data_IF_209832263032
#
_entry.id   IF_209832263032
#
_cell.length_a   1.000
_cell.length_b   1.000
_cell.length_c   1.000
_cell.angle_alpha   90.00
_cell.angle_beta   90.00
_cell.angle_gamma   90.00
#
_symmetry.space_group_name_H-M   'P 1'
#
loop_
_entity.id
_entity.type
_entity.pdbx_description
1 polymer ?
#
# COMPACT_ATOMS: atom_id res chain seq x y z
N UNK A 1 -3.40 8.08 -29.11
CA UNK A 1 -3.68 8.83 -27.62
C UNK A 1 -2.94 10.20 -27.48
N UNK A 2 -4.06 11.13 -26.98
CA UNK A 2 -3.30 12.22 -26.78
C UNK A 2 -3.09 12.30 -25.45
N UNK A 3 -1.97 13.33 -25.13
CA UNK A 3 -1.51 13.27 -23.68
C UNK A 3 -2.82 13.53 -22.84
N UNK A 4 -3.84 14.77 -23.24
CA UNK A 4 -4.83 15.03 -22.43
C UNK A 4 -5.63 13.67 -22.30
N UNK A 5 -6.04 12.95 -22.93
CA UNK A 5 -6.95 11.79 -22.85
C UNK A 5 -6.21 10.94 -21.95
N UNK A 6 -4.92 10.58 -21.54
CA UNK A 6 -4.36 9.27 -20.89
C UNK A 6 -4.34 10.23 -19.81
N UNK A 7 -4.18 11.49 -19.37
CA UNK A 7 -4.57 12.36 -18.18
C UNK A 7 -5.84 12.49 -17.35
N UNK A 8 -6.88 12.21 -18.21
CA UNK A 8 -7.99 12.13 -18.18
C UNK A 8 -8.02 10.76 -17.40
N UNK A 9 -7.76 9.39 -18.08
CA UNK A 9 -8.10 7.95 -18.06
C UNK A 9 -7.33 7.72 -16.35
N UNK A 10 -6.30 8.50 -16.45
CA UNK A 10 -5.57 8.67 -15.05
C UNK A 10 -6.15 8.94 -13.59
N UNK A 11 -6.71 10.03 -14.02
CA UNK A 11 -7.54 11.13 -13.03
C UNK A 11 -8.45 10.34 -12.82
N UNK A 12 -9.40 9.63 -13.83
CA UNK A 12 -10.70 9.08 -13.37
C UNK A 12 -10.20 8.01 -12.44
N UNK A 13 -9.50 7.30 -13.08
CA UNK A 13 -8.46 5.90 -12.46
C UNK A 13 -8.37 6.07 -10.50
N UNK A 14 -8.08 7.29 -10.45
CA UNK A 14 -7.26 8.16 -8.76
C UNK A 14 -8.46 8.32 -8.01
N UNK A 15 -9.33 8.81 -9.08
CA UNK A 15 -10.79 9.02 -7.86
C UNK A 15 -11.35 7.73 -7.93
N UNK A 16 -11.40 6.82 -8.39
CA UNK A 16 -12.25 5.97 -8.31
C UNK A 16 -11.44 4.85 -7.29
N UNK A 17 -10.01 4.99 -6.97
CA UNK A 17 -9.11 4.19 -6.18
C UNK A 17 -9.83 5.31 -4.83
N UNK A 18 -9.48 6.55 -5.13
CA UNK A 18 -10.27 7.00 -3.34
C UNK A 18 -11.22 7.12 -3.27
N UNK A 19 -12.05 6.70 -4.17
CA UNK A 19 -13.59 6.61 -3.27
C UNK A 19 -14.22 5.04 -3.25
N UNK A 20 -13.04 4.53 -3.56
CA UNK A 20 -13.09 2.96 -2.99
C UNK A 20 -12.60 2.40 -1.77
N UNK A 21 -11.85 3.48 -1.45
CA UNK A 21 -11.02 3.32 -0.56
C UNK A 21 -11.79 3.69 0.71
N UNK A 22 -12.19 5.29 0.70
CA UNK A 22 -12.83 5.50 1.46
C UNK A 22 -14.16 4.67 1.89
N UNK A 23 -15.13 3.70 0.80
CA UNK A 23 -16.30 3.04 0.56
C UNK A 23 -15.30 2.19 1.55
N UNK A 24 -14.22 1.51 1.12
CA UNK A 24 -14.13 -0.12 1.64
C UNK A 24 -13.66 0.43 3.60
N UNK A 25 -13.04 1.45 3.67
CA UNK A 25 -13.02 1.94 5.36
C UNK A 25 -13.63 2.55 5.81
N UNK A 26 -15.23 2.89 5.49
CA UNK A 26 -16.10 2.80 6.42
C UNK A 26 -16.78 2.15 6.74
N UNK A 27 -17.15 1.05 5.50
CA UNK A 27 -17.64 -0.02 5.20
C UNK A 27 -17.47 -1.25 6.85
N UNK A 28 -15.91 -1.89 6.09
CA UNK A 28 -15.06 -2.35 7.19
C UNK A 28 -15.24 -1.95 8.90
N UNK A 29 -14.94 -0.36 8.98
CA UNK A 29 -14.79 0.06 10.38
C UNK A 29 -16.22 0.02 10.86
N UNK A 30 -17.15 0.53 9.96
CA UNK A 30 -18.61 0.35 10.67
C UNK A 30 -19.29 -0.74 11.34
N UNK A 31 -19.02 -1.82 9.98
CA UNK A 31 -18.96 -3.73 10.44
C UNK A 31 -18.23 -4.24 11.61
N UNK A 32 -17.21 -4.16 11.86
CA UNK A 32 -16.10 -4.59 12.88
C UNK A 32 -16.57 -4.10 13.59
N UNK A 33 -15.85 -5.09 14.82
CA UNK A 33 -15.89 -5.10 16.22
C UNK A 33 -14.87 -3.62 17.00
N UNK A 34 -15.24 -2.75 17.40
CA UNK A 34 -14.14 -1.71 17.89
C UNK A 34 -13.74 -2.54 19.16
N UNK A 35 -12.39 -1.49 19.15
CA UNK A 35 -11.82 -1.66 20.76
C UNK A 35 -12.12 -1.01 21.57
N UNK A 36 -12.87 -1.05 22.62
CA UNK A 36 -13.86 -0.46 23.26
C UNK A 36 -12.62 0.36 24.99
N UNK A 37 -11.53 -0.50 25.25
CA UNK A 37 -10.97 -0.35 25.93
C UNK A 37 -9.36 0.04 25.55
N UNK A 38 -8.55 0.84 26.39
CA UNK A 38 -7.21 1.30 26.26
C UNK A 38 -6.28 -0.16 26.39
N UNK A 39 -5.52 0.08 25.21
CA UNK A 39 -4.47 -1.35 25.11
C UNK A 39 -3.12 -1.05 25.53
N UNK A 40 -2.68 -1.92 26.04
CA UNK A 40 -1.33 -1.64 26.14
C UNK A 40 -0.56 -1.61 25.09
N UNK A 41 0.64 -0.96 25.07
CA UNK A 41 1.13 -0.73 23.79
C UNK A 41 2.31 -2.13 23.14
N UNK A 42 2.36 -2.85 24.20
CA UNK A 42 2.97 -4.07 23.64
C UNK A 42 1.68 -4.93 22.31
N UNK A 43 0.47 -4.73 22.97
CA UNK A 43 -0.39 -5.64 21.89
C UNK A 43 -1.22 -4.45 20.69
N UNK A 44 -1.13 -2.98 21.40
CA UNK A 44 -1.03 -2.35 19.98
C UNK A 44 0.52 -2.71 18.85
N UNK A 45 1.61 -3.39 19.13
CA UNK A 45 2.51 -3.38 18.51
C UNK A 45 2.20 -4.56 17.60
N UNK A 46 1.93 -5.78 18.86
CA UNK A 46 1.69 -6.98 18.11
C UNK A 46 0.80 -7.07 16.78
N UNK A 47 -0.62 -6.06 16.98
CA UNK A 47 -1.28 -5.75 16.25
C UNK A 47 -0.60 -5.14 14.61
N UNK A 48 0.03 -4.47 14.89
CA UNK A 48 0.53 -3.95 13.67
C UNK A 48 1.81 -4.62 12.86
N UNK A 49 2.51 -5.49 13.72
CA UNK A 49 3.06 -6.12 12.82
C UNK A 49 2.17 -7.56 12.46
N UNK A 50 0.97 -7.82 12.60
CA UNK A 50 0.38 -8.96 12.44
C UNK A 50 -0.37 -8.19 10.88
N UNK A 51 -0.41 -6.79 10.91
CA UNK A 51 -0.63 -6.29 9.47
C UNK A 51 0.36 -6.40 8.75
N UNK A 52 1.97 -6.75 9.03
CA UNK A 52 2.35 -6.35 7.99
C UNK A 52 2.55 -7.96 7.28
N UNK A 53 2.03 -9.06 7.56
CA UNK A 53 1.89 -10.31 6.90
C UNK A 53 1.94 -10.55 5.72
N UNK A 54 0.93 -10.32 5.78
CA UNK A 54 0.38 -10.14 4.02
C UNK A 54 0.67 -9.21 3.32
N UNK A 55 1.05 -7.84 3.41
CA UNK A 55 1.98 -7.45 2.65
C UNK A 55 2.99 -7.68 2.27
N UNK A 56 4.18 -7.97 3.05
CA UNK A 56 5.24 -9.13 3.28
C UNK A 56 5.23 -10.35 2.12
N UNK A 57 4.03 -10.40 2.74
CA UNK A 57 3.86 -11.78 1.97
C UNK A 57 3.47 -11.56 0.25
N UNK A 58 2.76 -10.84 -0.25
CA UNK A 58 2.26 -10.64 -1.26
C UNK A 58 3.61 -9.82 -2.06
N UNK A 59 4.17 -9.12 -1.13
CA UNK A 59 5.97 -8.61 -1.60
C UNK A 59 6.90 -9.61 -2.33
N UNK A 60 6.75 -10.66 -1.34
CA UNK A 60 7.66 -11.90 -1.61
C UNK A 60 7.51 -12.56 -2.84
N UNK A 61 5.90 -12.56 -3.06
CA UNK A 61 5.32 -13.34 -4.42
C UNK A 61 5.52 -12.36 -6.01
N UNK A 62 5.74 -11.23 -5.53
CA UNK A 62 6.06 -10.19 -6.61
C UNK A 62 7.55 -10.66 -7.07
N UNK A 63 8.65 -11.01 -5.76
CA UNK A 63 10.32 -11.45 -6.44
C UNK A 63 10.33 -12.41 -6.68
N UNK A 64 9.29 -13.68 -6.09
CA UNK A 64 9.16 -14.60 -6.45
C UNK A 64 9.47 -14.91 -8.38
N UNK A 65 8.05 -14.03 -8.15
CA UNK A 65 7.74 -13.79 -10.02
C UNK A 65 8.70 -13.35 -10.94
N UNK A 66 9.36 -12.24 -10.35
CA UNK A 66 10.34 -11.81 -11.40
C UNK A 66 11.71 -12.68 -11.42
N UNK A 67 11.94 -13.82 -10.04
CA UNK A 67 13.11 -14.70 -10.59
C UNK A 67 12.21 -15.68 -11.68
N UNK A 68 11.09 -16.17 -11.39
CA UNK A 68 10.99 -17.56 -12.40
C UNK A 68 10.76 -16.43 -13.83
N UNK A 69 10.66 -14.85 -14.30
CA UNK A 69 10.74 -14.71 -15.54
C UNK A 69 12.01 -14.60 -16.08
N UNK A 70 13.31 -14.49 -15.44
CA UNK A 70 14.74 -14.64 -15.64
C UNK A 70 15.33 -15.98 -16.45
N UNK A 71 14.33 -17.53 -15.69
CA UNK A 71 14.90 -18.72 -16.19
C UNK A 71 14.69 -18.62 -17.76
N UNK A 72 16.34 -19.34 -18.53
CA UNK A 72 15.95 -19.70 -20.00
C UNK A 72 16.48 -18.62 -20.39
N UNK A 73 16.95 -17.17 -20.44
CA UNK A 73 16.45 -16.07 -21.40
C UNK A 73 17.51 -15.44 -21.16
N UNK A 74 18.00 -14.23 -21.87
CA UNK A 74 18.84 -13.32 -21.68
C UNK A 74 18.78 -12.26 -20.38
N UNK A 75 18.09 -12.39 -19.82
CA UNK A 75 17.25 -11.73 -18.35
C UNK A 75 17.61 -12.46 -17.57
N UNK A 76 18.46 -13.48 -17.44
CA UNK A 76 18.75 -14.16 -16.78
C UNK A 76 20.25 -13.86 -16.52
N UNK A 77 21.34 -12.42 -17.10
CA UNK A 77 21.99 -12.43 -16.55
C UNK A 77 21.91 -10.49 -16.50
N UNK A 78 20.92 -9.92 -15.28
CA UNK A 78 19.85 -9.10 -15.15
C UNK A 78 21.21 -7.68 -15.46
N UNK A 79 22.64 -8.01 -15.50
CA UNK A 79 23.50 -6.70 -16.14
C UNK A 79 23.59 -6.53 -17.23
N UNK A 80 23.34 -7.66 -18.51
CA UNK A 80 22.96 -7.18 -19.70
C UNK A 80 22.11 -7.33 -20.64
N UNK A 81 20.59 -8.03 -19.95
CA UNK A 81 19.26 -7.67 -20.05
C UNK A 81 18.54 -7.39 -19.19
N UNK A 82 17.78 -6.10 -18.64
CA UNK A 82 17.26 -5.96 -17.36
C UNK A 82 15.94 -7.15 -17.78
N UNK A 83 15.49 -7.03 -18.83
CA UNK A 83 13.91 -7.62 -18.85
C UNK A 83 13.86 -8.25 -20.46
N UNK A 84 13.64 -9.27 -20.05
CA UNK A 84 12.95 -10.29 -21.66
C UNK A 84 11.94 -10.13 -22.35
N UNK A 85 10.85 -9.57 -21.63
CA UNK A 85 9.88 -9.16 -22.37
C UNK A 85 9.03 -7.95 -21.45
N UNK A 86 7.94 -7.12 -22.17
CA UNK A 86 7.45 -6.17 -21.63
C UNK A 86 6.25 -5.85 -20.66
N UNK A 87 6.25 -7.39 -20.30
CA UNK A 87 5.41 -8.24 -19.71
C UNK A 87 6.71 -7.99 -18.01
N UNK A 88 7.88 -8.06 -18.20
CA UNK A 88 8.97 -8.18 -17.26
C UNK A 88 9.49 -7.09 -16.46
N UNK A 89 9.38 -6.06 -17.66
CA UNK A 89 9.09 -4.48 -17.60
C UNK A 89 8.61 -4.13 -16.33
N UNK A 90 7.09 -4.13 -16.72
CA UNK A 90 6.01 -3.88 -15.92
C UNK A 90 5.93 -4.67 -14.55
N UNK A 91 6.60 -5.67 -14.29
CA UNK A 91 6.47 -6.32 -13.24
C UNK A 91 7.47 -6.11 -12.66
N UNK A 92 8.73 -5.76 -12.84
CA UNK A 92 9.98 -5.05 -12.35
C UNK A 92 9.83 -3.43 -11.95
N UNK A 93 9.21 -2.85 -12.50
CA UNK A 93 8.31 -1.69 -12.05
C UNK A 93 7.35 -1.40 -10.73
N UNK A 94 6.62 -2.31 -11.27
CA UNK A 94 5.76 -2.82 -9.71
C UNK A 94 6.22 -3.68 -8.67
N UNK A 95 7.35 -4.31 -8.54
CA UNK A 95 8.06 -4.67 -7.65
C UNK A 95 8.69 -3.29 -7.03
N UNK A 96 9.43 -2.58 -7.62
CA UNK A 96 10.24 -1.21 -7.13
C UNK A 96 9.22 -0.44 -6.45
N UNK A 97 8.29 0.31 -7.33
CA UNK A 97 7.33 0.46 -6.44
C UNK A 97 6.67 0.44 -5.62
N UNK A 98 6.42 -1.06 -4.99
CA UNK A 98 5.45 -1.63 -4.38
C UNK A 98 6.40 -2.16 -3.04
N UNK A 99 8.17 -2.06 -2.80
CA UNK A 99 9.01 -1.52 -2.46
C UNK A 99 9.25 -0.20 -1.17
N UNK A 100 8.91 0.50 -2.49
CA UNK A 100 9.12 2.12 -1.70
C UNK A 100 7.44 2.23 -0.90
N UNK A 101 6.86 1.51 -1.33
CA UNK A 101 5.44 1.84 -0.44
C UNK A 101 4.75 0.67 0.57
N UNK A 102 5.57 -0.28 0.92
CA UNK A 102 5.88 -1.25 1.58
C UNK A 102 6.63 -0.85 2.66
N UNK A 103 7.83 0.10 2.69
CA UNK A 103 8.50 0.63 3.59
C UNK A 103 7.96 2.02 4.31
N UNK A 104 6.68 2.38 3.53
CA UNK A 104 6.29 4.16 3.68
C UNK A 104 5.08 3.36 4.99
N UNK A 105 4.68 2.15 4.36
CA UNK A 105 3.44 1.41 4.83
C UNK A 105 3.64 0.88 6.11
N UNK A 106 4.81 -0.02 6.59
CA UNK A 106 5.36 -0.71 7.63
C UNK A 106 5.55 0.26 8.57
N UNK A 107 6.73 1.42 8.16
CA UNK A 107 6.94 2.48 9.14
C UNK A 107 5.78 3.05 9.57
N UNK A 108 4.91 3.74 9.46
CA UNK A 108 3.76 4.55 9.12
C UNK A 108 2.54 3.34 9.99
N UNK A 109 2.27 2.44 9.60
CA UNK A 109 1.57 1.33 10.86
C UNK A 109 2.14 1.03 12.09
N UNK A 110 3.27 0.74 11.86
CA UNK A 110 4.04 1.16 13.24
C UNK A 110 3.55 2.03 13.81
N UNK A 111 3.93 3.56 13.74
CA UNK A 111 3.64 4.45 14.49
C UNK A 111 2.27 4.69 14.72
N UNK A 112 1.18 4.80 13.70
CA UNK A 112 -0.03 4.42 13.84
C UNK A 112 -0.48 3.74 15.35
N UNK A 113 -0.08 2.46 14.79
CA UNK A 113 -0.69 1.58 16.36
C UNK A 113 -0.16 2.31 17.67
N UNK A 114 0.84 3.03 17.39
CA UNK A 114 0.76 3.87 18.90
C UNK A 114 0.28 5.10 19.04
N UNK A 115 0.67 5.74 17.82
CA UNK A 115 -0.16 7.33 17.82
C UNK A 115 -1.88 7.22 17.88
N UNK A 116 -2.51 6.72 17.11
CA UNK A 116 -3.89 7.03 17.40
C UNK A 116 -4.69 6.40 18.38
N UNK A 117 -5.80 7.10 18.67
CA UNK A 117 -6.49 6.61 19.90
C UNK A 117 -7.37 4.75 19.54
N UNK A 118 -7.07 4.14 20.80
CA UNK A 118 -7.41 2.92 20.85
C UNK A 118 -9.04 2.72 20.05
N UNK A 119 -9.57 3.50 20.32
CA UNK A 119 -11.19 3.53 19.06
C UNK A 119 -10.72 3.25 17.78
N UNK A 120 -9.25 3.77 17.37
CA UNK A 120 -9.23 3.71 15.63
C UNK A 120 -8.55 2.34 15.18
N UNK A 121 -7.90 1.88 16.22
CA UNK A 121 -7.06 0.51 16.21
C UNK A 121 -7.22 -0.20 15.24
N UNK A 122 -8.55 -0.51 14.73
CA UNK A 122 -9.54 -1.37 14.04
C UNK A 122 -8.78 -0.89 12.44
N UNK A 123 -8.56 -0.02 12.42
CA UNK A 123 -8.28 1.09 11.03
C UNK A 123 -6.89 -0.28 10.37
N UNK A 124 -5.95 -0.65 11.24
CA UNK A 124 -4.68 -1.31 10.80
C UNK A 124 -4.90 -2.62 9.93
N UNK A 125 -5.76 -3.52 10.68
CA UNK A 125 -5.96 -4.49 9.39
C UNK A 125 -6.73 -3.87 8.54
N UNK A 126 -7.55 -2.90 8.05
CA UNK A 126 -8.66 -2.64 7.29
C UNK A 126 -7.49 -2.00 6.08
N UNK A 127 -6.60 -1.11 6.94
CA UNK A 127 -5.19 -0.54 6.32
C UNK A 127 -4.50 -1.55 5.36
N UNK A 128 -3.82 -3.13 5.59
CA UNK A 128 -3.36 -3.55 5.51
C UNK A 128 -4.24 -4.28 4.19
N UNK A 129 -5.14 -4.99 4.45
CA UNK A 129 -6.02 -5.30 3.21
C UNK A 129 -6.53 -4.54 2.48
N UNK A 130 -6.35 -3.39 2.61
CA UNK A 130 -6.78 -1.91 1.54
C UNK A 130 -5.10 -1.87 0.81
N UNK A 131 -3.95 -1.85 1.18
CA UNK A 131 -2.57 -1.83 0.57
C UNK A 131 -3.06 -3.11 -0.09
N UNK A 132 -2.49 -4.56 0.51
CA UNK A 132 -2.47 -5.75 -0.21
C UNK A 132 -3.46 -5.88 -1.78
N UNK A 133 -4.73 -5.37 -1.65
CA UNK A 133 -5.34 -5.02 -2.43
C UNK A 133 -5.16 -4.24 -3.52
N UNK A 134 -4.97 -3.33 -3.34
CA UNK A 134 -4.74 -2.31 -4.01
C UNK A 134 -3.37 -2.29 -4.78
N UNK A 135 -2.16 -3.31 -3.93
CA UNK A 135 -1.25 -3.91 -4.99
C UNK A 135 -1.17 -4.57 -5.73
N UNK A 136 -2.50 -5.60 -5.47
CA UNK A 136 -2.51 -6.42 -6.55
C UNK A 136 -3.44 -5.45 -7.94
N UNK A 137 -4.63 -4.81 -7.37
CA UNK A 137 -5.26 -4.13 -8.82
C UNK A 137 -4.10 -3.03 -9.59
N UNK A 138 -3.22 -2.65 -8.75
CA UNK A 138 -1.83 -1.72 -9.29
C UNK A 138 -1.56 -3.06 -10.07
N UNK A 139 -0.37 -4.01 -9.74
CA UNK A 139 -0.20 -4.98 -11.13
C UNK A 139 -0.87 -5.17 -11.65
N UNK A 140 -2.43 -5.54 -11.76
CA UNK A 140 -3.11 -6.04 -12.81
C UNK A 140 -3.48 -5.20 -13.63
N UNK A 141 -3.81 -4.10 -13.39
CA UNK A 141 -4.17 -3.01 -13.89
C UNK A 141 -2.80 -2.62 -14.87
N UNK A 142 -1.59 -2.44 -14.71
CA UNK A 142 -0.33 -2.40 -15.11
C UNK A 142 -0.40 -3.04 -15.94
N UNK A 143 -0.35 -4.50 -15.99
CA UNK A 143 -0.15 -5.61 -16.87
C UNK A 143 -0.97 -5.94 -18.01
N UNK A 144 -2.13 -4.62 -18.31
CA UNK A 144 -3.09 -4.72 -18.78
C UNK A 144 -3.14 -3.32 -20.10
N UNK A 145 -2.62 -2.15 -19.13
CA UNK A 145 -2.70 -0.56 -19.83
C UNK A 145 -1.75 -0.15 -18.73
N UNK A 146 -0.87 0.76 -19.21
CA UNK A 146 0.02 1.37 -18.32
C UNK A 146 -0.89 2.36 -18.00
N UNK A 147 -1.92 2.89 -18.07
CA UNK A 147 -2.38 3.86 -17.14
C UNK A 147 -3.60 3.46 -16.40
N UNK A 148 -3.69 1.94 -16.17
CA UNK A 148 -4.85 1.78 -15.68
C UNK A 148 -4.29 1.10 -14.12
N UNK A 149 -2.97 1.50 -13.85
CA UNK A 149 -2.42 1.08 -12.25
C UNK A 149 -2.72 2.05 -11.79
N UNK A 150 -3.12 3.36 -11.75
CA UNK A 150 -3.75 4.75 -11.25
C UNK A 150 -4.89 4.71 -10.31
N UNK A 151 -5.63 3.36 -10.53
CA UNK A 151 -6.79 3.08 -9.03
C UNK A 151 -5.82 2.32 -7.88
N UNK A 152 -5.62 1.15 -8.20
CA UNK A 152 -4.70 0.53 -7.47
C UNK A 152 -3.95 1.61 -6.76
N UNK A 153 -2.77 1.98 -7.68
CA UNK A 153 -1.87 3.32 -6.98
C UNK A 153 -2.48 4.07 -5.79
N UNK A 154 -3.50 4.97 -6.04
CA UNK A 154 -4.52 5.57 -5.24
C UNK A 154 -4.88 4.95 -3.87
N UNK A 155 -5.54 3.64 -4.02
CA UNK A 155 -5.85 3.00 -3.08
C UNK A 155 -4.82 2.39 -1.86
N UNK A 156 -3.61 2.65 -2.41
CA UNK A 156 -2.19 2.61 -1.34
C UNK A 156 -1.95 3.62 -0.65
N UNK A 157 -1.60 4.57 -2.11
CA UNK A 157 -1.18 5.80 -0.98
C UNK A 157 -1.85 6.75 -0.51
N UNK A 158 -3.37 7.03 -0.90
CA UNK A 158 -4.42 8.16 0.18
C UNK A 158 -4.08 7.57 1.51
N UNK A 159 -4.28 6.06 2.27
CA UNK A 159 -4.20 6.23 3.33
C UNK A 159 -2.79 5.93 4.05
N UNK A 160 -2.04 6.28 3.14
CA UNK A 160 -0.24 6.32 3.61
C UNK A 160 -0.12 7.92 4.16
N UNK A 161 -0.56 8.85 3.22
CA UNK A 161 -0.87 10.09 2.99
C UNK A 161 -1.22 10.42 4.36
N UNK A 162 -2.52 10.11 4.53
CA UNK A 162 -3.63 10.43 5.60
C UNK A 162 -2.81 9.82 7.00
N UNK A 163 -2.52 8.71 7.01
CA UNK A 163 -2.04 8.16 7.89
C UNK A 163 -0.37 8.87 8.84
N UNK A 164 0.61 9.46 7.89
CA UNK A 164 1.44 9.82 7.93
C UNK A 164 1.56 11.49 8.32
N UNK A 165 0.26 11.92 7.82
CA UNK A 165 0.22 13.00 7.95
C UNK A 165 -0.11 13.47 9.71
N UNK A 166 -1.58 12.37 9.70
CA UNK A 166 -1.87 12.40 11.14
C UNK A 166 -0.64 12.14 12.55
N UNK A 167 0.21 11.25 11.47
CA UNK A 167 1.13 11.06 12.96
C UNK A 167 2.15 11.94 12.92
N UNK A 168 2.10 12.57 12.11
CA UNK A 168 3.45 13.59 11.84
C UNK A 168 2.57 15.16 13.22
N UNK A 169 1.09 15.23 12.64
CA UNK A 169 0.53 16.11 13.67
C UNK A 169 0.52 15.58 15.20
N UNK A 170 0.36 14.54 15.71
CA UNK A 170 0.24 14.15 16.61
C UNK A 170 1.73 14.18 17.31
N UNK A 171 2.72 13.66 16.84
CA UNK A 171 4.23 13.86 17.11
C UNK A 171 4.43 15.51 17.62
N UNK A 172 3.47 16.25 16.71
CA UNK A 172 3.95 18.00 16.97
C UNK A 172 3.67 18.07 18.20
N UNK A 173 2.04 17.92 18.25
CA UNK A 173 0.98 18.52 19.53
C UNK A 173 1.62 17.61 20.77
N UNK A 174 2.14 16.14 20.56
CA UNK A 174 3.09 15.83 21.90
C UNK A 174 3.79 16.36 22.05
N UNK A 175 4.93 17.02 21.33
CA UNK A 175 6.22 17.76 22.07
C UNK A 175 5.73 19.31 22.87
N UNK A 176 4.27 19.53 22.33
CA UNK A 176 4.06 20.99 23.08
C UNK A 176 3.54 20.03 24.65
N UNK A 177 3.11 19.14 24.66
CA UNK A 177 2.63 18.59 25.71
C UNK A 177 3.58 18.11 26.89
N UNK A 178 4.71 18.18 26.77
CA UNK A 178 6.46 17.78 27.18
C UNK A 178 6.94 19.36 27.88
N UNK A 179 6.15 20.59 27.74
CA UNK A 179 6.99 21.36 28.09
C UNK A 179 5.54 22.21 29.05
#
# INVERSE_FOLDING_TARGET
MTQKSDDRTVKMGMLLGFVGTTVVFVFFYSSLPQVVEEVVVVERLKLAIMCLVFPVALFFLMIVRIGSQRYGNPSADPTKCEANTEGMKVDLRVLSNTHEQLMIFAINTLALSVLIPYQLLSLLPIYSGVFVAGRVMFWVGYRRNVLWRAPGFAMSTLPAVVGLGYSCVAVLLSAFTVF
#
